data_IF_208678769750
#
_entry.id   IF_208678769750
#
_cell.length_a   1.000
_cell.length_b   1.000
_cell.length_c   1.000
_cell.angle_alpha   90.00
_cell.angle_beta   90.00
_cell.angle_gamma   90.00
#
_symmetry.space_group_name_H-M   'P 1'
#
loop_
_entity.id
_entity.type
_entity.pdbx_description
1 polymer ?
#
# COMPACT_ATOMS: atom_id res chain seq x y z
N UNK A 1 3.46 4.03 8.92
CA UNK A 1 4.57 3.59 7.88
C UNK A 1 4.13 3.42 6.80
N UNK A 2 4.59 3.32 5.54
CA UNK A 2 4.06 3.23 4.46
C UNK A 2 4.73 1.62 4.05
N UNK A 3 4.35 0.51 3.72
CA UNK A 3 4.85 -0.65 3.44
C UNK A 3 4.89 -0.93 2.20
N UNK A 4 6.03 -0.82 0.68
CA UNK A 4 5.60 -1.45 -0.61
C UNK A 4 6.39 -2.79 -0.22
N UNK A 5 5.39 -4.17 -1.25
CA UNK A 5 5.55 -4.43 -1.53
C UNK A 5 5.82 -5.68 -2.40
N UNK A 6 6.57 -5.93 -2.90
CA UNK A 6 6.32 -7.13 -4.50
C UNK A 6 6.01 -8.81 -3.75
N UNK A 7 6.31 -8.93 -3.02
CA UNK A 7 5.62 -9.86 -2.54
C UNK A 7 4.50 -10.20 -1.25
N UNK A 8 3.41 -11.18 -1.60
CA UNK A 8 2.53 -11.42 -0.09
C UNK A 8 2.95 -10.42 1.19
N UNK A 9 1.82 -10.15 1.98
CA UNK A 9 2.14 -9.72 3.02
C UNK A 9 2.68 -11.03 3.77
N UNK A 10 3.16 -10.98 5.15
CA UNK A 10 3.79 -12.10 5.75
C UNK A 10 2.52 -11.56 7.07
N UNK A 11 1.90 -12.57 8.16
CA UNK A 11 0.92 -12.28 9.34
C UNK A 11 1.51 -10.91 10.15
N UNK A 12 2.93 -11.22 10.33
CA UNK A 12 2.95 -10.13 11.25
C UNK A 12 3.05 -9.01 10.71
N UNK A 13 3.41 -8.42 9.69
CA UNK A 13 3.07 -7.57 8.70
C UNK A 13 1.67 -7.22 8.88
N UNK A 14 0.73 -7.44 8.70
CA UNK A 14 -0.61 -7.41 8.77
C UNK A 14 -1.31 -6.99 10.20
N UNK A 15 -0.42 -7.72 10.93
CA UNK A 15 -0.57 -7.58 12.64
C UNK A 15 -0.31 -6.47 13.09
N UNK A 16 0.91 -6.03 12.42
CA UNK A 16 1.73 -4.87 12.81
C UNK A 16 0.48 -3.18 11.92
N UNK A 17 0.27 -4.20 11.05
CA UNK A 17 -1.11 -3.22 10.09
C UNK A 17 -2.06 -2.58 10.96
N UNK A 18 -2.56 -3.60 11.17
CA UNK A 18 -3.70 -3.19 11.97
C UNK A 18 -3.88 -2.83 13.60
N UNK A 19 -2.53 -3.08 14.22
CA UNK A 19 -2.33 -2.57 15.28
C UNK A 19 -2.41 -0.75 15.14
N UNK A 20 -1.81 -0.28 14.27
CA UNK A 20 -2.09 1.07 13.85
C UNK A 20 -3.36 1.66 12.96
N UNK A 21 -4.30 0.36 12.57
CA UNK A 21 -5.33 1.19 11.08
C UNK A 21 -6.14 0.34 12.12
N UNK A 22 -6.58 -0.66 12.70
CA UNK A 22 -7.30 -1.53 13.14
C UNK A 22 -7.87 -2.18 11.94
N UNK A 23 -9.13 -2.80 12.10
CA UNK A 23 -9.49 -3.76 11.02
C UNK A 23 -9.82 -3.60 9.79
N UNK A 24 -9.65 -1.93 9.58
CA UNK A 24 -9.53 -1.47 7.90
C UNK A 24 -8.45 -1.21 7.78
N UNK A 25 -7.54 -1.99 6.81
CA UNK A 25 -6.61 -1.34 6.44
C UNK A 25 -6.51 -1.59 5.05
N UNK A 26 -6.00 0.13 3.90
CA UNK A 26 -5.98 0.65 3.01
C UNK A 26 -5.38 0.08 2.29
N UNK A 27 -5.31 -0.37 0.62
CA UNK A 27 -4.22 -0.80 0.19
C UNK A 27 -4.50 -0.05 -1.45
N UNK A 28 -2.76 -0.47 -2.00
CA UNK A 28 -3.33 0.73 -3.75
C UNK A 28 -2.12 -0.04 -3.41
N UNK A 29 -2.52 -0.95 -5.39
CA UNK A 29 -1.86 -1.98 -6.06
C UNK A 29 -1.08 -1.13 -7.28
N UNK A 30 0.29 -1.12 -7.67
CA UNK A 30 0.39 -0.53 -9.09
C UNK A 30 0.95 -1.94 -9.47
N UNK A 31 -0.13 -2.81 -10.61
CA UNK A 31 -0.08 -3.88 -11.52
C UNK A 31 1.16 -3.85 -12.16
N UNK A 32 2.12 -2.80 -12.87
CA UNK A 32 3.06 -2.80 -13.93
C UNK A 32 3.95 -3.30 -13.84
N UNK A 33 3.98 -2.75 -11.85
CA UNK A 33 5.35 -2.83 -10.94
C UNK A 33 5.09 -3.93 -10.02
N UNK A 34 3.94 -4.59 -10.22
CA UNK A 34 3.44 -5.55 -9.27
C UNK A 34 3.86 -5.35 -7.67
N UNK A 35 3.62 -3.93 -7.37
CA UNK A 35 4.01 -3.73 -5.73
C UNK A 35 2.16 -3.44 -4.94
N UNK A 36 2.26 -3.70 -3.69
CA UNK A 36 1.08 -3.20 -2.91
C UNK A 36 1.93 -2.32 -1.75
N UNK A 37 1.17 -1.12 -1.68
CA UNK A 37 1.48 -0.29 -0.92
C UNK A 37 0.25 -0.85 0.89
N UNK A 38 0.64 -0.51 1.83
CA UNK A 38 0.02 -0.67 2.89
C UNK A 38 0.00 0.83 4.13
N UNK A 39 -0.54 0.90 4.66
CA UNK A 39 0.44 1.33 6.15
C UNK A 39 -0.17 2.86 6.06
N UNK A 40 -1.27 3.53 5.51
CA UNK A 40 -1.37 4.93 5.94
C UNK A 40 -2.77 5.16 5.98
N UNK A 41 -3.33 6.43 6.77
CA UNK A 41 -4.82 6.40 7.17
C UNK A 41 -5.59 6.52 6.05
N UNK A 42 -5.29 7.19 4.89
CA UNK A 42 -6.05 7.00 3.35
C UNK A 42 -5.97 6.88 2.36
N UNK A 43 -6.52 6.31 1.37
CA UNK A 43 -5.94 5.48 0.30
C UNK A 43 -5.48 6.50 -0.56
N UNK A 44 -5.77 7.86 -0.95
CA UNK A 44 -5.29 8.94 -1.44
C UNK A 44 -3.45 9.08 -1.17
N UNK A 45 -3.58 8.83 -0.19
CA UNK A 45 -1.51 9.10 0.64
C UNK A 45 -0.88 7.82 -0.04
N UNK A 46 -1.56 6.69 -0.39
CA UNK A 46 -0.80 5.36 -1.33
C UNK A 46 -0.60 6.00 -2.37
N UNK A 47 -1.83 6.25 -3.08
CA UNK A 47 -1.76 6.89 -4.85
C UNK A 47 -0.74 7.66 -4.84
N UNK A 48 -0.68 9.39 -4.14
CA UNK A 48 -0.10 10.40 -3.82
C UNK A 48 1.42 9.67 -4.09
N UNK A 49 1.70 8.73 -3.04
CA UNK A 49 3.25 8.35 -2.78
C UNK A 49 3.76 7.90 -4.02
N UNK A 50 2.56 6.72 -4.41
CA UNK A 50 2.98 5.97 -5.94
C UNK A 50 3.66 6.55 -6.96
N UNK A 51 2.67 7.74 -7.01
CA UNK A 51 2.47 8.61 -8.10
C UNK A 51 3.60 9.39 -8.16
N UNK A 52 4.25 10.38 -7.19
CA UNK A 52 5.15 10.60 -6.70
C UNK A 52 6.91 9.75 -7.08
N UNK A 53 6.54 8.74 -6.79
CA UNK A 53 7.55 7.60 -7.38
C UNK A 53 7.61 7.33 -8.28
N UNK A 54 6.60 7.59 -10.06
CA UNK A 54 6.81 7.41 -10.66
C UNK A 54 6.12 6.09 -11.37
N UNK A 55 5.00 6.01 -10.73
CA UNK A 55 4.09 5.21 -10.89
C UNK A 55 3.03 6.15 -11.99
N UNK A 56 2.64 5.22 -12.76
CA UNK A 56 1.12 6.15 -13.85
C UNK A 56 0.01 5.83 -12.84
N UNK A 57 -1.37 6.96 -13.15
CA UNK A 57 -2.79 6.39 -12.49
C UNK A 57 -3.50 5.57 -13.25
N UNK A 58 -3.09 5.38 -14.29
CA UNK A 58 -3.54 3.94 -15.03
C UNK A 58 -2.91 1.96 -14.59
N UNK A 59 -2.30 2.48 -13.84
CA UNK A 59 -1.26 1.50 -13.69
C UNK A 59 -1.45 1.29 -11.89
N UNK A 60 -2.40 2.16 -11.40
CA UNK A 60 -2.93 2.51 -10.15
C UNK A 60 -4.34 1.28 -9.88
N UNK A 61 -4.07 0.53 -8.66
CA UNK A 61 -5.73 -0.04 -8.80
C UNK A 61 -5.63 -0.33 -6.99
#
# INVERSE_FOLDING_TARGET
MIIIKNKPYIKTEIEKLKEAFGFYIKTVINLRLKICSAGVPLHFDSEQFLLQNGSKQQDLW
#
